data_IF_350703955470
#
_entry.id   IF_350703955470
#
_cell.length_a   1.000
_cell.length_b   1.000
_cell.length_c   1.000
_cell.angle_alpha   90.00
_cell.angle_beta   90.00
_cell.angle_gamma   90.00
#
_symmetry.space_group_name_H-M   'P 1'
#
loop_
_entity.id
_entity.type
_entity.pdbx_description
1 polymer ?
#
# COMPACT_ATOMS: atom_id res chain seq x y z
N UNK A 1 -28.13 2.45 29.12
CA UNK A 1 -27.01 2.67 29.59
C UNK A 1 -26.20 3.63 28.83
N UNK A 2 -25.96 4.54 29.57
CA UNK A 2 -24.94 6.14 28.71
C UNK A 2 -23.61 5.11 28.58
N UNK A 3 -23.27 4.67 27.82
CA UNK A 3 -21.31 4.92 27.59
C UNK A 3 -20.90 5.65 27.36
N UNK A 4 -20.23 6.17 28.20
CA UNK A 4 -19.50 7.57 28.07
C UNK A 4 -18.29 7.07 27.37
N UNK A 5 -17.15 7.94 26.46
CA UNK A 5 -16.17 7.74 25.92
C UNK A 5 -15.20 7.14 27.12
N UNK A 6 -14.72 6.00 26.79
CA UNK A 6 -13.75 5.67 27.10
C UNK A 6 -11.86 6.38 27.36
N UNK A 7 -11.55 7.26 28.11
CA UNK A 7 -10.29 7.42 28.47
C UNK A 7 -9.53 6.98 27.51
N UNK A 8 -8.15 7.51 27.28
CA UNK A 8 -7.23 7.33 26.12
C UNK A 8 -6.56 5.82 26.30
N UNK A 9 -6.18 5.37 27.82
CA UNK A 9 -6.08 4.08 27.74
C UNK A 9 -7.16 2.89 27.37
N UNK A 10 -8.37 3.32 27.57
CA UNK A 10 -9.35 1.81 27.33
C UNK A 10 -9.73 1.66 25.51
N UNK A 11 -9.38 2.51 24.77
CA UNK A 11 -9.45 2.68 23.17
C UNK A 11 -8.65 1.65 22.35
N UNK A 12 -7.56 1.36 23.02
CA UNK A 12 -6.47 0.43 22.70
C UNK A 12 -7.00 -0.55 22.94
N UNK A 13 -7.21 -1.49 24.48
CA UNK A 13 -7.49 -2.08 25.04
C UNK A 13 -8.85 -2.65 24.00
N UNK A 14 -9.77 -1.87 23.92
CA UNK A 14 -10.73 -1.82 23.07
C UNK A 14 -11.05 -2.55 21.85
N UNK A 15 -9.42 -2.07 21.02
CA UNK A 15 -9.45 -2.88 19.48
C UNK A 15 -9.03 -4.15 19.90
N UNK A 16 -8.13 -4.54 20.90
CA UNK A 16 -7.73 -5.81 20.98
C UNK A 16 -9.20 -6.99 21.48
N UNK A 17 -10.20 -6.14 22.21
CA UNK A 17 -11.30 -6.87 22.54
C UNK A 17 -12.57 -7.17 21.50
N UNK A 18 -12.15 -6.28 20.53
CA UNK A 18 -13.39 -6.18 19.23
C UNK A 18 -12.31 -6.87 18.18
N UNK A 19 -11.67 -7.77 18.27
CA UNK A 19 -10.78 -7.70 16.80
C UNK A 19 -11.44 -9.01 16.04
N UNK A 20 -12.47 -9.54 16.79
CA UNK A 20 -13.42 -10.65 15.70
C UNK A 20 -14.46 -10.12 14.85
N UNK A 21 -14.36 -8.18 15.31
CA UNK A 21 -15.28 -7.71 14.30
C UNK A 21 -14.48 -7.09 12.79
N UNK A 22 -13.34 -7.20 13.15
CA UNK A 22 -12.00 -6.84 12.25
C UNK A 22 -12.08 -7.84 11.51
N UNK A 23 -12.11 -8.94 12.06
CA UNK A 23 -11.59 -10.59 11.05
C UNK A 23 -13.36 -10.79 9.93
N UNK A 24 -14.43 -10.48 10.58
CA UNK A 24 -15.57 -10.49 10.35
C UNK A 24 -15.82 -9.07 8.95
N UNK A 25 -15.09 -8.40 9.16
CA UNK A 25 -15.20 -7.13 8.25
C UNK A 25 -14.11 -7.47 7.06
N UNK A 26 -12.91 -8.16 7.40
CA UNK A 26 -11.51 -8.57 5.99
C UNK A 26 -12.34 -9.23 5.43
N UNK A 27 -13.33 -10.76 6.08
CA UNK A 27 -13.53 -11.73 5.70
C UNK A 27 -14.84 -11.48 4.45
N UNK A 28 -15.91 -10.38 4.94
CA UNK A 28 -16.84 -9.76 4.06
C UNK A 28 -16.14 -9.27 2.68
N UNK A 29 -15.54 -8.44 3.26
CA UNK A 29 -14.80 -7.35 1.83
C UNK A 29 -14.34 -8.07 1.02
N UNK A 30 -13.32 -9.11 1.42
CA UNK A 30 -12.91 -10.28 0.59
C UNK A 30 -14.04 -11.10 -0.29
N UNK A 31 -14.55 -11.37 0.38
CA UNK A 31 -15.89 -12.06 -0.27
C UNK A 31 -16.61 -11.07 -1.25
N UNK A 32 -16.64 -9.82 -1.18
CA UNK A 32 -17.52 -8.61 -1.51
C UNK A 32 -16.76 -8.77 -3.09
N UNK A 33 -15.21 -8.53 -3.16
CA UNK A 33 -14.24 -8.34 -3.95
C UNK A 33 -14.09 -9.78 -5.14
N UNK A 34 -14.61 -10.32 -4.73
CA UNK A 34 -14.27 -11.64 -5.30
C UNK A 34 -14.80 -12.66 -5.77
N UNK A 35 -16.43 -12.68 -4.87
CA UNK A 35 -17.55 -13.73 -5.35
C UNK A 35 -19.05 -13.10 -6.15
N UNK A 36 -18.58 -11.83 -6.13
CA UNK A 36 -19.27 -11.61 -7.49
C UNK A 36 -18.67 -10.93 -8.93
N UNK A 37 -17.60 -11.38 -9.38
CA UNK A 37 -16.80 -10.94 -10.18
C UNK A 37 -16.51 -12.52 -11.07
N UNK A 38 -16.42 -12.65 -12.15
CA UNK A 38 -16.59 -13.34 -12.81
C UNK A 38 -15.01 -13.44 -13.93
N UNK A 39 -14.24 -12.25 -13.37
CA UNK A 39 -12.70 -11.89 -13.72
C UNK A 39 -12.41 -11.30 -12.57
N UNK A 40 -12.57 -11.67 -11.41
CA UNK A 40 -12.24 -10.63 -9.90
C UNK A 40 -10.40 -10.90 -9.75
N UNK A 41 -10.19 -12.22 -9.82
CA UNK A 41 -8.71 -12.71 -10.01
C UNK A 41 -8.04 -12.38 -11.22
N UNK A 42 -8.76 -12.46 -12.09
CA UNK A 42 -7.88 -12.03 -13.62
C UNK A 42 -7.42 -10.73 -13.21
N UNK A 43 -8.58 -10.15 -13.24
CA UNK A 43 -8.43 -8.29 -13.00
C UNK A 43 -7.18 -8.01 -11.99
N UNK A 44 -6.73 -8.66 -11.14
CA UNK A 44 -5.74 -8.92 -9.82
C UNK A 44 -4.58 -8.65 -10.95
N UNK A 45 -4.19 -10.05 -11.87
CA UNK A 45 -3.29 -10.37 -12.77
C UNK A 45 -2.83 -9.22 -13.68
N UNK A 46 -3.99 -9.35 -14.69
CA UNK A 46 -3.91 -8.68 -15.76
C UNK A 46 -3.51 -7.56 -15.51
N UNK A 47 -3.68 -6.24 -14.69
CA UNK A 47 -3.82 -5.50 -14.58
C UNK A 47 -2.05 -4.91 -14.47
N UNK A 48 -1.26 -5.42 -13.22
CA UNK A 48 -0.23 -5.50 -13.75
C UNK A 48 0.84 -5.97 -14.75
N UNK A 49 0.45 -6.97 -15.46
CA UNK A 49 0.85 -7.10 -16.75
C UNK A 49 1.18 -6.07 -17.64
N UNK A 50 -0.35 -5.66 -18.06
CA UNK A 50 -0.25 -4.76 -18.68
C UNK A 50 0.38 -3.53 -18.91
N UNK A 51 0.58 -3.24 -17.42
CA UNK A 51 1.47 -1.67 -17.17
C UNK A 51 2.86 -2.05 -17.38
N UNK A 52 3.02 -3.69 -16.98
CA UNK A 52 4.47 -3.82 -17.31
C UNK A 52 5.13 -4.00 -18.46
N UNK A 53 3.88 -4.32 -19.56
CA UNK A 53 4.26 -4.86 -20.84
C UNK A 53 4.32 -3.20 -21.30
N UNK A 54 3.53 -2.01 -20.84
CA UNK A 54 3.83 -0.87 -21.28
C UNK A 54 4.56 0.17 -20.89
N UNK A 55 4.93 0.06 -19.58
CA UNK A 55 6.35 0.89 -19.00
C UNK A 55 7.55 0.05 -19.12
N UNK A 56 7.56 -1.47 -19.66
CA UNK A 56 8.85 -2.14 -20.33
C UNK A 56 8.94 -1.24 -22.32
N UNK A 57 7.83 -0.99 -22.65
CA UNK A 57 8.54 -0.54 -24.03
C UNK A 57 8.43 0.27 -24.00
N UNK A 58 7.84 1.62 -23.26
CA UNK A 58 8.42 3.26 -22.75
C UNK A 58 9.33 3.69 -22.30
N UNK A 59 9.87 2.93 -21.40
CA UNK A 59 11.47 3.27 -20.58
C UNK A 59 12.30 2.44 -20.76
N UNK A 60 12.39 0.94 -21.30
CA UNK A 60 13.05 -0.03 -21.59
C UNK A 60 13.73 0.30 -22.78
N UNK A 61 12.62 -0.19 -24.02
CA UNK A 61 12.61 -0.35 -25.72
C UNK A 61 13.30 1.72 -26.19
N UNK A 62 11.99 2.61 -25.77
CA UNK A 62 11.96 3.42 -26.15
C UNK A 62 13.09 4.43 -25.51
N UNK A 63 13.08 4.65 -24.60
CA UNK A 63 14.19 5.63 -23.64
C UNK A 63 15.28 5.06 -23.19
N UNK A 64 15.14 3.37 -23.82
CA UNK A 64 17.09 3.11 -23.31
C UNK A 64 17.20 3.15 -21.92
N UNK A 65 16.65 2.88 -21.25
CA UNK A 65 16.70 3.72 -19.28
C UNK A 65 17.55 2.39 -19.01
N UNK A 66 18.68 2.24 -18.45
CA UNK A 66 19.70 0.91 -17.69
C UNK A 66 18.60 0.10 -16.93
N UNK A 67 18.27 -0.44 -16.72
CA UNK A 67 18.09 -2.09 -15.58
C UNK A 67 18.95 -1.79 -14.52
N UNK A 68 18.87 -1.21 -13.84
CA UNK A 68 19.92 -1.43 -12.47
C UNK A 68 19.93 -2.48 -12.08
N UNK A 69 21.19 -3.31 -11.81
CA UNK A 69 21.77 -4.61 -10.93
C UNK A 69 21.67 -5.85 -11.79
N UNK A 70 21.37 -5.44 -13.21
CA UNK A 70 21.53 -6.57 -13.99
C UNK A 70 19.88 -7.48 -14.28
N UNK A 71 18.92 -6.56 -13.49
CA UNK A 71 17.76 -7.03 -13.86
C UNK A 71 16.92 -7.25 -15.46
N UNK A 72 16.51 -8.23 -15.87
CA UNK A 72 15.40 -8.06 -17.30
C UNK A 72 14.62 -6.99 -16.32
N UNK A 73 14.51 -6.11 -17.71
CA UNK A 73 13.39 -4.75 -17.77
C UNK A 73 12.05 -5.24 -16.80
N UNK A 74 11.35 -6.54 -17.80
CA UNK A 74 9.95 -6.98 -17.00
C UNK A 74 9.94 -6.66 -15.35
N UNK A 75 10.94 -7.24 -15.06
CA UNK A 75 11.02 -7.78 -13.60
C UNK A 75 11.45 -6.72 -13.03
N UNK A 76 12.34 -5.98 -13.34
CA UNK A 76 12.67 -4.68 -12.85
C UNK A 76 11.38 -3.45 -12.21
N UNK A 77 10.79 -3.42 -13.87
CA UNK A 77 9.32 -2.91 -13.33
C UNK A 77 8.09 -3.81 -12.78
N UNK A 78 8.33 -5.05 -12.55
CA UNK A 78 6.84 -5.73 -11.74
C UNK A 78 7.67 -5.85 -10.27
N UNK A 79 8.40 -5.68 -9.94
CA UNK A 79 9.15 -5.52 -8.52
C UNK A 79 8.86 -4.25 -7.61
N UNK A 80 8.96 -3.32 -8.99
CA UNK A 80 7.99 -1.79 -8.56
C UNK A 80 6.82 -1.53 -8.40
N UNK A 81 5.88 -2.73 -9.79
CA UNK A 81 4.49 -2.03 -9.55
C UNK A 81 3.45 -2.81 -8.74
N UNK A 82 4.44 -4.05 -8.23
CA UNK A 82 3.86 -4.64 -7.08
C UNK A 82 3.62 -3.98 -5.87
N UNK A 83 4.26 -3.74 -5.19
CA UNK A 83 4.21 -2.96 -4.18
C UNK A 83 3.39 -1.18 -4.34
N UNK A 84 3.83 -0.55 -5.25
CA UNK A 84 3.10 0.27 -5.59
C UNK A 84 1.54 -0.17 -5.31
N UNK A 85 0.93 -0.99 -6.65
CA UNK A 85 -0.52 -1.77 -6.68
C UNK A 85 -1.50 -1.90 -5.22
N UNK A 86 -0.22 -2.85 -4.70
CA UNK A 86 -1.10 -2.79 -2.83
C UNK A 86 -1.19 -1.76 -2.91
N UNK A 87 -0.26 -0.76 -2.43
CA UNK A 87 -0.69 0.80 -1.83
C UNK A 87 -1.01 1.16 -2.43
N UNK A 88 -1.51 1.77 -3.52
CA UNK A 88 -2.24 2.77 -4.02
C UNK A 88 -3.67 1.95 -4.75
N UNK A 89 -3.83 0.62 -4.51
CA UNK A 89 -5.62 -0.04 -4.44
C UNK A 89 -5.84 0.52 -3.08
N UNK A 90 -4.99 -0.18 -2.06
CA UNK A 90 -5.86 0.11 -0.43
C UNK A 90 -5.73 0.80 0.21
N UNK A 91 -4.79 2.34 -0.32
CA UNK A 91 -4.90 3.63 -0.12
C UNK A 91 -6.06 4.27 -0.46
N UNK A 92 -6.58 3.58 -1.70
CA UNK A 92 -7.93 4.22 -2.43
C UNK A 92 -9.33 3.87 -1.20
N UNK A 93 -9.16 2.15 -1.54
CA UNK A 93 -10.11 1.48 -0.80
C UNK A 93 -10.60 1.70 1.01
N UNK A 94 -9.14 2.38 1.25
CA UNK A 94 -9.20 2.77 3.11
C UNK A 94 -9.51 3.76 2.94
N UNK A 95 -9.44 5.32 2.16
CA UNK A 95 -10.07 6.40 2.38
C UNK A 95 -11.40 6.72 2.37
N UNK A 96 -11.90 5.37 1.19
CA UNK A 96 -13.37 5.51 1.13
C UNK A 96 -14.13 4.75 2.33
N UNK A 97 -13.50 4.10 2.79
CA UNK A 97 -13.68 2.83 3.41
C UNK A 97 -15.05 3.45 4.88
N UNK A 98 -14.67 4.54 5.66
CA UNK A 98 -15.94 5.10 6.74
C UNK A 98 -17.28 5.56 5.98
N UNK A 99 -17.03 6.32 4.46
CA UNK A 99 -17.95 6.28 3.43
C UNK A 99 -19.14 5.72 3.06
N UNK A 100 -18.29 4.75 2.41
CA UNK A 100 -19.11 3.52 1.76
C UNK A 100 -19.64 2.38 3.08
N UNK A 101 -19.50 2.40 4.28
CA UNK A 101 -19.80 2.00 5.38
C UNK A 101 -20.95 2.93 6.32
N UNK A 102 -21.44 3.98 5.46
CA UNK A 102 -22.29 4.66 6.51
C UNK A 102 -23.04 4.27 7.33
N UNK A 103 -24.10 3.23 6.67
CA UNK A 103 -25.07 2.56 7.28
C UNK A 103 -24.84 1.87 8.43
N UNK A 104 -23.74 1.51 8.51
CA UNK A 104 -23.06 0.53 9.76
C UNK A 104 -22.54 1.74 10.49
N UNK A 105 -22.04 1.98 10.47
CA UNK A 105 -21.11 3.36 11.15
C UNK A 105 -21.98 4.30 12.31
N UNK A 106 -23.84 4.35 11.13
CA UNK A 106 -24.85 4.80 12.25
C UNK A 106 -25.60 4.10 13.33
N UNK A 107 -25.38 2.88 13.04
CA UNK A 107 -26.43 1.70 13.68
C UNK A 107 -25.53 0.93 14.87
N UNK A 108 -23.85 0.89 14.37
CA UNK A 108 -23.64 -0.06 14.58
C UNK A 108 -22.51 0.40 15.75
N UNK A 109 -21.91 -0.12 17.26
CA UNK A 109 -20.92 0.41 18.07
C UNK A 109 -19.81 -0.24 17.84
N UNK A 110 -18.72 0.06 17.07
CA UNK A 110 -17.25 -0.75 16.78
C UNK A 110 -16.46 0.46 17.27
N UNK A 111 -15.12 0.03 17.45
CA UNK A 111 -14.40 0.57 16.70
C UNK A 111 -14.06 1.37 15.36
N UNK A 112 -13.98 2.22 14.71
CA UNK A 112 -14.10 2.95 12.99
C UNK A 112 -13.12 2.27 12.68
N UNK A 113 -12.19 2.36 13.44
CA UNK A 113 -10.47 1.90 12.56
C UNK A 113 -10.53 0.94 11.96
N UNK A 114 -11.53 -0.01 12.29
CA UNK A 114 -11.63 -1.38 11.85
C UNK A 114 -12.02 -1.07 9.97
N UNK A 115 -12.82 -0.46 9.90
CA UNK A 115 -13.19 -0.53 8.50
C UNK A 115 -11.89 0.64 7.70
N UNK A 116 -11.26 1.02 7.56
CA UNK A 116 -9.89 1.22 6.76
C UNK A 116 -8.85 -0.38 7.08
N UNK A 117 -8.55 -0.04 8.18
CA UNK A 117 -7.48 -1.78 8.54
C UNK A 117 -8.08 -3.12 7.90
N UNK A 118 -9.74 -3.24 7.66
CA UNK A 118 -10.06 -4.59 7.07
C UNK A 118 -9.77 -4.30 5.55
N UNK A 119 -9.48 -3.32 4.79
CA UNK A 119 -8.97 -3.20 3.10
C UNK A 119 -8.10 -3.50 2.85
N UNK A 120 -6.59 -3.13 3.90
CA UNK A 120 -5.42 -3.96 4.10
C UNK A 120 -5.32 -5.43 3.58
N UNK A 121 -6.38 -6.05 4.55
CA UNK A 121 -6.25 -7.94 4.46
C UNK A 121 -6.45 -7.90 2.91
N UNK A 122 -7.76 -7.21 1.88
CA UNK A 122 -8.09 -7.44 0.81
C UNK A 122 -6.67 -7.08 -0.09
N UNK A 123 -6.63 -5.70 0.21
CA UNK A 123 -4.80 -5.22 -0.89
C UNK A 123 -3.61 -6.52 -0.49
N UNK A 124 -3.68 -7.65 0.74
CA UNK A 124 -2.31 -8.32 0.77
C UNK A 124 -2.72 -9.42 0.20
N UNK A 125 -4.05 -9.88 -0.58
CA UNK A 125 -4.43 -10.74 -1.29
C UNK A 125 -4.46 -11.10 -2.39
N UNK A 126 -4.07 -9.41 -3.22
CA UNK A 126 -4.19 -9.05 -4.41
C UNK A 126 -2.24 -8.87 -4.82
N UNK A 127 -1.68 -8.53 -3.78
CA UNK A 127 -0.18 -8.74 -3.49
C UNK A 127 0.44 -10.12 -3.64
N UNK A 128 -0.20 -11.29 -2.55
CA UNK A 128 0.11 -12.14 -2.66
C UNK A 128 0.32 -13.35 -3.93
N UNK A 129 -0.95 -12.75 -5.51
CA UNK A 129 -1.10 -13.11 -5.86
C UNK A 129 -0.18 -12.51 -6.90
N UNK A 130 -0.61 -11.07 -6.82
CA UNK A 130 1.07 -10.33 -7.67
C UNK A 130 2.40 -10.86 -7.62
N UNK A 131 2.82 -11.53 -6.38
CA UNK A 131 3.95 -11.84 -6.36
C UNK A 131 3.93 -13.30 -7.03
N UNK A 132 3.14 -14.32 -7.21
CA UNK A 132 3.31 -15.43 -7.60
C UNK A 132 3.75 -15.13 -9.20
N UNK A 133 2.88 -13.78 -10.05
CA UNK A 133 3.44 -13.63 -11.83
C UNK A 133 5.08 -13.43 -11.26
N UNK A 134 5.46 -12.37 -10.26
CA UNK A 134 6.76 -12.21 -10.51
C UNK A 134 7.49 -13.56 -10.14
N UNK A 135 7.41 -14.09 -9.55
CA UNK A 135 7.76 -15.83 -9.12
C UNK A 135 8.12 -16.43 -10.65
N UNK A 136 6.60 -16.53 -11.08
CA UNK A 136 6.73 -17.10 -12.31
C UNK A 136 7.64 -16.19 -13.41
N UNK A 137 7.74 -15.05 -13.56
CA UNK A 137 8.74 -14.07 -14.48
C UNK A 137 10.13 -14.50 -13.80
N UNK A 138 10.43 -14.30 -12.67
CA UNK A 138 11.61 -15.03 -12.17
C UNK A 138 12.26 -16.17 -13.23
N UNK A 139 11.74 -16.90 -13.26
CA UNK A 139 11.90 -18.21 -13.70
C UNK A 139 11.75 -18.06 -15.11
N UNK A 140 11.11 -17.75 -16.14
CA UNK A 140 11.08 -17.50 -17.32
C UNK A 140 12.25 -16.63 -17.59
N UNK A 141 12.33 -15.55 -16.90
CA UNK A 141 13.86 -15.17 -17.41
C UNK A 141 15.24 -15.30 -16.66
N UNK A 142 15.12 -16.56 -16.02
CA UNK A 142 16.03 -16.98 -15.49
C UNK A 142 16.68 -16.50 -14.31
N UNK A 143 16.52 -15.75 -13.35
CA UNK A 143 16.47 -14.95 -12.40
C UNK A 143 16.50 -15.68 -11.33
N UNK A 144 18.06 -16.34 -10.43
CA UNK A 144 18.21 -16.77 -9.54
C UNK A 144 17.78 -16.90 -8.03
N UNK A 145 17.08 -17.85 -7.74
CA UNK A 145 16.32 -17.42 -6.25
C UNK A 145 17.34 -17.42 -5.36
N UNK A 146 17.22 -16.38 -4.79
CA UNK A 146 18.08 -16.01 -3.66
C UNK A 146 17.94 -15.90 -2.02
N UNK A 147 18.46 -15.89 -1.21
CA UNK A 147 18.02 -15.72 0.23
C UNK A 147 17.94 -14.83 0.30
N UNK A 148 18.48 -13.41 -0.34
CA UNK A 148 17.55 -11.92 -0.58
C UNK A 148 15.83 -12.20 -0.20
N UNK A 149 15.41 -13.11 -1.13
CA UNK A 149 14.07 -13.11 -1.12
C UNK A 149 13.17 -12.89 0.19
N UNK A 150 13.85 -14.16 1.52
CA UNK A 150 13.36 -13.75 2.61
C UNK A 150 13.18 -12.13 3.43
N UNK A 151 14.28 -10.76 2.86
CA UNK A 151 13.54 -10.13 3.26
C UNK A 151 12.33 -9.12 2.81
N UNK A 152 11.80 -9.46 1.71
CA UNK A 152 10.58 -9.14 1.20
C UNK A 152 9.39 -9.22 2.12
N UNK A 153 9.09 -9.95 3.42
CA UNK A 153 8.16 -9.64 4.50
C UNK A 153 8.49 -8.46 4.82
N UNK A 154 9.65 -7.83 5.48
CA UNK A 154 9.68 -6.65 5.97
C UNK A 154 9.55 -5.61 5.00
N UNK A 155 9.85 -5.39 3.79
CA UNK A 155 9.34 -4.33 2.81
C UNK A 155 7.89 -4.31 2.86
N UNK A 156 7.15 -5.40 3.19
CA UNK A 156 5.73 -5.39 3.11
C UNK A 156 5.07 -4.87 3.88
N UNK A 157 5.68 -5.09 5.56
CA UNK A 157 5.80 -4.57 6.92
C UNK A 157 5.58 -2.86 6.25
N UNK A 158 6.38 -1.99 5.69
CA UNK A 158 6.81 -1.14 5.47
C UNK A 158 5.84 -0.43 4.81
N UNK A 159 5.74 -1.64 3.70
CA UNK A 159 4.32 -0.72 2.60
C UNK A 159 2.89 -0.93 3.08
N UNK A 160 2.81 -1.77 4.23
CA UNK A 160 1.66 -1.67 5.20
C UNK A 160 1.28 -0.53 6.04
N UNK A 161 2.78 -0.34 6.60
CA UNK A 161 2.24 1.08 7.82
C UNK A 161 2.95 2.28 6.77
N UNK A 162 2.99 2.30 5.48
CA UNK A 162 2.92 3.63 5.35
C UNK A 162 1.53 3.89 4.67
N UNK A 163 0.98 2.62 4.23
CA UNK A 163 -0.79 2.63 3.81
C UNK A 163 -1.49 2.58 4.98
N UNK A 164 -1.18 2.36 5.88
CA UNK A 164 -2.36 1.92 7.23
C UNK A 164 -2.38 3.76 8.05
N UNK A 165 -1.08 4.38 7.64
CA UNK A 165 -0.87 5.77 7.97
C UNK A 165 -1.60 6.91 7.40
N UNK A 166 -1.10 6.59 6.02
CA UNK A 166 -1.62 7.75 5.01
C UNK A 166 -3.53 7.41 4.77
N UNK A 167 -3.44 6.17 4.82
CA UNK A 167 -4.85 5.96 4.81
C UNK A 167 -6.03 6.10 5.64
N UNK A 168 -5.44 5.99 7.02
CA UNK A 168 -5.77 6.20 8.35
C UNK A 168 -6.08 7.61 7.89
N UNK A 169 -5.58 8.81 7.64
CA UNK A 169 -5.21 10.08 7.74
C UNK A 169 -6.46 10.44 6.60
N UNK A 170 -6.48 9.94 5.67
CA UNK A 170 -7.15 9.86 4.23
C UNK A 170 -8.88 10.23 4.60
N UNK A 171 -8.84 8.80 5.54
CA UNK A 171 -10.42 8.12 5.78
C UNK A 171 -11.10 8.81 6.53
N UNK A 172 -10.22 9.75 7.76
CA UNK A 172 -10.82 10.59 8.21
C UNK A 172 -11.00 11.93 8.05
N UNK A 173 -10.26 12.39 7.16
CA UNK A 173 -9.92 13.52 5.96
C UNK A 173 -10.97 13.18 5.42
N UNK A 174 -11.75 12.85 4.54
CA UNK A 174 -12.62 12.24 3.47
C UNK A 174 -14.04 12.28 4.59
N UNK A 175 -14.00 12.17 5.79
CA UNK A 175 -15.69 12.13 6.28
C UNK A 175 -15.61 13.49 6.79
N UNK A 176 -14.75 14.44 6.54
CA UNK A 176 -14.81 15.97 6.81
C UNK A 176 -14.97 16.53 5.56
N UNK A 177 -14.50 16.03 4.37
CA UNK A 177 -14.11 17.45 3.14
C UNK A 177 -14.42 16.04 1.75
N UNK A 178 -15.64 15.81 1.59
CA UNK A 178 -16.20 15.22 0.14
C UNK A 178 -15.10 15.51 -0.94
N UNK A 179 -14.25 17.06 -1.23
CA UNK A 179 -13.45 17.14 -2.21
C UNK A 179 -12.40 15.91 -2.32
N UNK A 180 -12.14 15.47 -1.06
CA UNK A 180 -10.66 14.55 -0.80
C UNK A 180 -11.04 13.35 -1.71
N UNK A 181 -12.49 12.34 -1.75
CA UNK A 181 -12.65 11.75 -2.62
C UNK A 181 -12.01 11.64 -4.06
N UNK A 182 -11.98 12.90 -4.55
CA UNK A 182 -11.46 13.46 -5.73
C UNK A 182 -9.32 13.24 -5.78
N UNK A 183 -9.27 14.30 -4.76
CA UNK A 183 -7.72 14.00 -4.48
C UNK A 183 -6.81 12.95 -4.47
N UNK A 184 -7.58 11.93 -4.12
CA UNK A 184 -7.17 10.74 -3.45
C UNK A 184 -6.81 9.72 -4.58
N UNK A 185 -7.58 10.03 -5.82
CA UNK A 185 -7.03 8.78 -6.86
C UNK A 185 -5.98 9.78 -7.91
N UNK A 186 -5.56 11.21 -7.89
CA UNK A 186 -5.02 11.86 -8.70
C UNK A 186 -3.29 11.70 -7.61
N UNK A 187 -3.53 11.92 -6.55
CA UNK A 187 -2.15 11.62 -5.98
C UNK A 187 -1.31 10.05 -6.48
N UNK A 188 -2.51 8.96 -6.30
CA UNK A 188 -2.36 8.08 -6.82
C UNK A 188 -1.52 8.03 -8.22
N UNK A 189 -2.11 8.64 -8.77
CA UNK A 189 -1.72 8.32 -10.35
C UNK A 189 -0.17 9.06 -10.44
N UNK A 190 -0.54 10.45 -10.02
CA UNK A 190 0.25 10.97 -10.55
C UNK A 190 2.00 10.62 -9.34
N UNK A 191 1.74 9.28 -8.49
CA UNK A 191 2.90 8.67 -7.20
C UNK A 191 3.61 7.48 -8.20
N UNK A 192 2.37 6.90 -9.36
CA UNK A 192 2.99 6.11 -10.12
C UNK A 192 3.83 6.66 -10.72
N UNK A 193 4.55 7.64 -11.18
CA UNK A 193 5.07 8.22 -12.24
C UNK A 193 6.49 9.46 -11.21
N UNK A 194 5.70 9.30 -9.63
CA UNK A 194 7.00 10.00 -9.11
C UNK A 194 7.73 9.22 -8.41
N UNK A 195 7.30 7.79 -7.60
CA UNK A 195 7.85 6.87 -7.30
C UNK A 195 8.64 6.06 -8.45
N UNK A 196 9.80 5.45 -8.08
CA UNK A 196 10.79 4.55 -8.75
C UNK A 196 10.20 3.55 -9.41
N UNK A 197 9.10 3.16 -9.94
CA UNK A 197 8.50 2.39 -10.48
C UNK A 197 8.81 1.67 -12.20
N UNK A 198 9.01 2.86 -13.04
CA UNK A 198 9.83 2.30 -14.04
C UNK A 198 10.78 2.70 -14.52
N UNK A 199 11.67 2.99 -13.58
CA UNK A 199 13.04 3.34 -13.52
C UNK A 199 14.29 3.22 -11.86
N UNK A 200 15.57 2.90 -12.23
CA UNK A 200 15.71 2.78 -10.75
C UNK A 200 16.46 4.14 -10.24
N UNK A 201 15.98 3.66 -8.74
CA UNK A 201 15.91 5.03 -8.01
C UNK A 201 17.88 5.79 -8.03
N UNK A 202 18.71 4.75 -8.52
CA UNK A 202 19.96 5.36 -8.97
C UNK A 202 19.91 6.89 -10.04
N UNK A 203 19.09 6.84 -10.64
CA UNK A 203 19.06 7.70 -11.89
C UNK A 203 18.81 9.19 -11.08
N UNK A 204 18.24 8.97 -9.99
CA UNK A 204 18.17 10.33 -8.64
C UNK A 204 19.54 11.06 -8.14
N UNK A 205 20.14 12.08 -8.31
CA UNK A 205 21.46 12.66 -7.86
C UNK A 205 21.21 12.81 -6.22
N UNK A 206 22.40 12.46 -5.79
CA UNK A 206 22.95 11.97 -4.43
C UNK A 206 21.87 13.09 -3.82
N UNK A 207 22.34 14.34 -3.93
CA UNK A 207 22.06 15.30 -3.27
C UNK A 207 20.14 15.38 -3.07
N UNK A 208 19.67 14.48 -3.72
CA UNK A 208 17.84 14.38 -3.55
C UNK A 208 17.62 13.27 -3.38
N UNK A 209 18.32 12.58 -3.01
CA UNK A 209 17.87 10.85 -2.49
C UNK A 209 17.27 10.73 -1.32
N UNK A 210 17.60 11.60 -0.64
CA UNK A 210 17.28 11.79 0.93
C UNK A 210 15.92 12.86 1.07
N UNK A 211 16.14 13.54 -0.08
CA UNK A 211 14.47 14.15 -0.21
C UNK A 211 13.65 13.20 -0.70
N UNK A 212 13.95 12.59 -1.97
CA UNK A 212 13.39 11.69 -2.62
C UNK A 212 12.38 10.14 -1.86
N UNK A 213 13.36 9.65 -0.79
CA UNK A 213 13.29 8.86 0.28
C UNK A 213 11.80 9.51 1.69
N UNK A 214 11.62 10.57 1.25
CA UNK A 214 10.17 11.15 2.17
C UNK A 214 9.00 10.60 1.77
N UNK A 215 8.86 10.14 0.31
CA UNK A 215 8.06 8.83 -0.26
C UNK A 215 8.22 7.64 0.79
N UNK A 216 7.56 6.94 1.54
CA UNK A 216 7.87 5.61 1.56
C UNK A 216 7.83 4.59 0.82
N UNK A 217 7.28 4.67 -0.24
CA UNK A 217 7.30 3.83 -0.92
C UNK A 217 8.61 4.10 -2.02
N UNK A 218 9.30 4.52 -2.04
CA UNK A 218 10.65 4.77 -2.85
C UNK A 218 11.13 3.47 -1.95
N UNK A 219 11.17 3.58 -0.27
CA UNK A 219 12.23 2.33 0.36
C UNK A 219 11.63 0.91 0.05
N UNK A 220 10.50 0.84 -0.18
CA UNK A 220 9.96 -0.49 -0.70
C UNK A 220 9.99 -0.53 -1.82
N UNK A 221 9.89 -0.17 -2.32
CA UNK A 221 10.30 -0.28 -4.25
C UNK A 221 11.85 -0.80 -4.25
N UNK A 222 12.61 -0.13 -3.68
CA UNK A 222 14.31 -0.54 -3.98
C UNK A 222 14.69 -1.45 -3.08
N UNK A 223 13.82 -1.98 -1.78
CA UNK A 223 14.34 -3.39 -1.06
C UNK A 223 13.29 -4.21 -1.79
N UNK A 224 12.10 -4.05 -3.00
CA UNK A 224 12.03 -5.47 -3.47
C UNK A 224 12.98 -5.93 -4.90
N UNK A 225 13.43 -5.01 -5.33
CA UNK A 225 14.87 -4.80 -6.08
C UNK A 225 15.40 -5.33 -6.04
N UNK A 226 15.77 -5.21 -4.95
CA UNK A 226 17.29 -5.36 -3.95
C UNK A 226 17.13 -6.97 -3.53
N UNK A 227 15.98 -7.48 -3.20
CA UNK A 227 15.32 -8.96 -2.80
C UNK A 227 15.03 -9.76 -4.05
N UNK A 228 15.02 -8.99 -5.15
CA UNK A 228 14.83 -10.14 -6.61
C UNK A 228 15.84 -9.56 -6.72
N UNK A 229 16.99 -9.35 -6.79
CA UNK A 229 18.34 -9.36 -7.91
C UNK A 229 19.43 -10.28 -7.02
N UNK A 230 18.55 -10.79 -6.16
CA UNK A 230 19.74 -11.05 -5.27
C UNK A 230 20.94 -10.20 -4.55
N UNK A 231 20.91 -9.19 -4.15
CA UNK A 231 21.57 -8.68 -3.52
C UNK A 231 22.15 -7.39 -4.44
N UNK A 232 22.00 -7.67 -6.26
CA UNK A 232 23.31 -7.17 -6.93
C UNK A 232 22.59 -5.19 -7.19
N UNK A 233 21.31 -5.03 -7.00
CA UNK A 233 21.06 -3.38 -6.63
C UNK A 233 21.41 -2.96 -5.34
N UNK A 234 22.19 -1.78 -5.58
CA UNK A 234 22.56 -1.14 -4.79
C UNK A 234 21.33 0.06 -3.85
N UNK A 235 21.15 -0.44 -2.51
CA UNK A 235 20.47 -0.03 -1.53
C UNK A 235 21.17 1.52 -0.97
N UNK A 236 20.19 2.47 -1.14
CA UNK A 236 20.12 3.75 -0.32
C UNK A 236 19.98 3.79 0.97
N UNK A 237 21.20 2.91 1.80
CA UNK A 237 20.83 2.90 3.24
C UNK A 237 20.08 3.72 4.18
N UNK A 238 20.39 5.12 4.41
CA UNK A 238 19.44 6.25 5.04
C UNK A 238 18.48 6.64 4.58
N UNK A 239 18.26 6.17 3.37
CA UNK A 239 16.88 6.69 2.32
C UNK A 239 15.72 5.65 3.01
N UNK A 240 16.47 4.75 3.04
CA UNK A 240 15.55 3.29 3.66
C UNK A 240 15.33 3.69 5.03
N UNK A 241 16.00 3.93 5.67
CA UNK A 241 15.86 4.11 7.46
C UNK A 241 15.16 5.44 7.48
N UNK A 242 15.16 6.07 6.64
CA UNK A 242 14.29 7.31 7.02
C UNK A 242 12.71 6.98 6.17
N UNK A 243 12.87 5.82 4.93
CA UNK A 243 11.29 5.96 4.57
C UNK A 243 10.85 4.48 6.20
N UNK A 244 11.44 4.04 6.48
CA UNK A 244 10.87 2.85 7.49
C UNK A 244 10.27 4.07 8.86
N UNK A 245 11.30 5.46 9.07
CA UNK A 245 10.65 6.40 10.05
C UNK A 245 9.42 7.20 10.05
N UNK A 246 9.72 7.61 8.30
CA UNK A 246 8.40 8.06 8.15
C UNK A 246 7.09 7.16 7.85
N UNK A 247 7.09 5.98 7.68
CA UNK A 247 6.16 4.77 7.43
C UNK A 247 5.68 4.50 8.98
N UNK A 248 6.74 4.82 10.26
CA UNK A 248 6.23 4.57 11.02
C UNK A 248 5.28 5.83 12.00
N UNK A 249 6.18 6.94 11.64
CA UNK A 249 5.86 7.90 12.07
C UNK A 249 4.00 9.09 11.33
N UNK A 250 4.31 8.24 9.97
CA UNK A 250 2.92 8.29 9.48
C UNK A 250 1.80 7.29 10.26
N UNK A 251 1.75 6.29 10.66
CA UNK A 251 0.56 5.38 11.95
C UNK A 251 0.45 5.73 13.05
N UNK A 252 1.73 6.62 13.35
CA UNK A 252 1.18 6.96 14.75
C UNK A 252 0.02 8.58 14.11
N UNK A 253 0.82 9.48 13.63
CA UNK A 253 -0.08 10.77 13.57
C UNK A 253 -1.18 10.39 12.56
N UNK A 254 -1.49 9.37 11.16
CA UNK A 254 -3.32 9.03 10.85
C UNK A 254 -3.85 8.71 12.03
N UNK A 255 -2.92 7.57 12.58
CA UNK A 255 -4.54 6.70 13.67
C UNK A 255 -4.72 8.20 15.44
N UNK A 256 -3.66 8.99 15.66
CA UNK A 256 -4.07 10.14 16.52
C UNK A 256 -4.81 11.11 15.52
N UNK A 257 -5.00 11.62 14.12
CA UNK A 257 -5.92 12.52 13.68
C UNK A 257 -7.03 11.26 13.77
N UNK A 258 -7.39 9.98 12.77
CA UNK A 258 -8.56 9.61 12.82
C UNK A 258 -9.25 9.06 13.96
N UNK A 259 -8.47 9.22 15.32
CA UNK A 259 -9.58 8.79 16.70
C UNK A 259 -10.15 10.29 17.16
N UNK A 260 -9.06 11.68 16.48
CA UNK A 260 -9.41 12.81 16.81
C UNK A 260 -10.76 13.50 16.55
N UNK A 261 -11.06 13.09 15.03
CA UNK A 261 -12.58 13.24 14.30
C UNK A 261 -12.82 11.99 14.37
N UNK A 262 -13.26 10.77 14.38
CA UNK A 262 -13.94 9.90 14.60
C UNK A 262 -15.67 9.82 15.25
N UNK A 263 -15.09 10.84 16.87
CA UNK A 263 -16.33 11.20 17.47
C UNK A 263 -17.72 11.81 16.39
N UNK A 264 -16.69 12.76 15.67
CA UNK A 264 -17.68 13.53 14.88
C UNK A 264 -18.45 12.94 13.54
N UNK A 265 -17.67 11.58 13.01
CA UNK A 265 -18.64 10.71 12.15
C UNK A 265 -20.14 10.39 12.46
N UNK A 266 -20.33 10.38 13.39
CA UNK A 266 -21.90 9.89 13.58
C UNK A 266 -22.84 11.24 13.31
N UNK A 267 -22.34 12.64 13.44
CA UNK A 267 -23.13 13.53 13.22
C UNK A 267 -22.51 14.30 11.95
N UNK A 268 -21.65 13.90 11.24
CA UNK A 268 -21.72 14.42 9.54
C UNK A 268 -21.66 13.30 8.60
N UNK A 269 -21.58 12.65 8.81
CA UNK A 269 -22.04 10.69 8.07
C UNK A 269 -23.79 10.90 7.71
#
# INVERSE_FOLDING_TARGET
>A
RVIRPNSVKNYWSSLWHYREVLYILSYRDIAVRYKQTILGYVWAILKPLLTMLVLTIVFGKIANLPSGGGLPYPILVLSGLIPWYFFSATLLEMSNSVINNKAMVSKIYFPRMFLPFSNISVGLIDLCLSMVILFIFMIVFGVKFSVTLLAIPAFIVLAISACAGIGLFFAALNVQYRDVQFIIPFIVQFGLYISPVGFSADLIPEKWRLLYSLNPMVGVIDGFRWAVSGGNTDIYWPGLIFSFAIGAASVFLGALYFRSVERKFADVI
#
